data_IF_845503086637
#
_entry.id   IF_845503086637
#
_cell.length_a   1.000
_cell.length_b   1.000
_cell.length_c   1.000
_cell.angle_alpha   90.00
_cell.angle_beta   90.00
_cell.angle_gamma   90.00
#
_symmetry.space_group_name_H-M   'P 1'
#
loop_
_entity.id
_entity.type
_entity.pdbx_description
1 polymer ?
#
# COMPACT_ATOMS: atom_id res chain seq x y z
N UNK A 1 17.51 31.48 14.71
CA UNK A 1 15.94 31.42 13.35
C UNK A 1 16.16 30.30 12.60
N UNK A 2 17.81 29.88 12.06
CA UNK A 2 17.62 28.74 11.43
C UNK A 2 17.15 27.47 11.75
N UNK A 3 17.82 27.26 12.95
CA UNK A 3 17.67 25.68 13.59
C UNK A 3 16.23 25.64 14.69
N UNK A 4 15.96 26.50 14.63
CA UNK A 4 14.22 26.26 15.36
C UNK A 4 13.45 26.00 14.13
N UNK A 5 13.69 26.38 12.82
CA UNK A 5 13.05 25.96 11.39
C UNK A 5 13.77 24.46 11.27
N UNK A 6 14.69 24.02 11.51
CA UNK A 6 15.34 22.86 11.43
C UNK A 6 14.34 21.65 12.14
N UNK A 7 14.18 22.25 13.29
CA UNK A 7 13.45 21.42 14.50
C UNK A 7 11.77 21.11 14.18
N UNK A 8 11.26 22.26 13.08
CA UNK A 8 10.40 22.13 13.27
C UNK A 8 9.63 21.41 12.15
N UNK A 9 11.02 21.17 10.92
CA UNK A 9 10.70 20.14 9.98
C UNK A 9 10.86 18.86 9.59
N UNK A 10 11.76 18.63 10.88
CA UNK A 10 11.94 16.92 11.38
C UNK A 10 10.87 16.70 11.98
N UNK A 11 9.91 17.60 12.94
CA UNK A 11 8.80 17.19 13.78
C UNK A 11 7.68 17.00 12.62
N UNK A 12 7.76 18.18 11.65
CA UNK A 12 6.39 18.20 10.78
C UNK A 12 6.40 16.16 10.14
N UNK A 13 7.95 15.81 9.51
CA UNK A 13 8.03 14.75 9.18
C UNK A 13 7.66 13.33 9.93
N UNK A 14 8.05 13.70 11.33
CA UNK A 14 7.59 12.31 12.80
C UNK A 14 6.02 12.56 12.52
N UNK A 15 5.60 13.83 12.52
CA UNK A 15 3.82 13.64 12.63
C UNK A 15 3.20 13.55 11.59
N UNK A 16 4.00 13.73 10.30
CA UNK A 16 2.88 13.44 9.27
C UNK A 16 3.34 11.76 9.16
N UNK A 17 4.72 11.46 8.96
CA UNK A 17 5.24 9.58 9.11
C UNK A 17 3.97 9.11 10.43
N UNK A 18 3.89 9.14 11.43
CA UNK A 18 3.13 8.75 12.72
C UNK A 18 1.39 8.62 11.82
N UNK A 19 0.98 9.92 11.00
CA UNK A 19 -0.34 10.25 10.77
C UNK A 19 -0.39 8.96 9.74
N UNK A 20 0.50 9.10 8.43
CA UNK A 20 0.49 8.07 7.53
C UNK A 20 0.60 6.55 7.99
N UNK A 21 1.19 6.23 9.07
CA UNK A 21 1.17 4.74 9.65
C UNK A 21 -0.22 4.33 10.58
N UNK A 22 -0.51 6.00 11.15
CA UNK A 22 -2.13 5.46 11.49
C UNK A 22 -3.24 5.02 10.43
N UNK A 23 -2.95 5.84 9.21
CA UNK A 23 -3.68 5.65 8.47
C UNK A 23 -3.41 4.17 7.46
N UNK A 24 -2.48 3.70 7.65
CA UNK A 24 -1.80 2.50 6.93
C UNK A 24 -2.90 1.64 7.97
N UNK A 25 -2.25 1.59 9.47
CA UNK A 25 -3.09 0.89 10.48
C UNK A 25 -4.32 0.65 10.15
N UNK A 26 -5.23 1.63 10.16
CA UNK A 26 -6.60 1.77 9.63
C UNK A 26 -7.24 0.88 8.43
N UNK A 27 -6.20 1.09 7.35
CA UNK A 27 -6.41 0.12 5.84
C UNK A 27 -6.27 -1.28 5.91
N UNK A 28 -5.38 -1.21 7.08
CA UNK A 28 -5.09 -3.05 6.73
C UNK A 28 -6.27 -3.41 7.96
N UNK A 29 -6.81 -2.61 9.04
CA UNK A 29 -7.62 -3.50 10.03
C UNK A 29 -8.68 -3.50 9.07
N UNK A 30 -9.30 -2.75 8.29
CA UNK A 30 -10.03 -2.02 7.41
C UNK A 30 -10.74 -3.31 6.30
N UNK A 31 -9.22 -3.64 5.52
CA UNK A 31 -9.05 -4.85 4.83
C UNK A 31 -9.43 -6.19 4.83
N UNK A 32 -8.98 -6.38 6.70
CA UNK A 32 -9.58 -7.48 7.15
C UNK A 32 -10.89 -7.94 8.06
N UNK A 33 -12.32 -6.83 7.35
CA UNK A 33 -13.60 -6.76 6.68
C UNK A 33 -14.11 -7.49 5.96
N UNK A 34 -13.59 -7.76 4.70
CA UNK A 34 -14.29 -8.76 3.90
C UNK A 34 -14.91 -8.75 2.51
N UNK A 35 -14.35 -7.41 2.07
CA UNK A 35 -14.79 -6.92 1.11
C UNK A 35 -13.27 -7.00 0.34
N UNK A 36 -13.65 -7.41 -1.49
CA UNK A 36 -12.78 -7.72 -2.58
C UNK A 36 -12.38 -5.91 -2.68
N UNK A 37 -11.91 -5.22 -1.99
CA UNK A 37 -11.14 -3.87 -2.99
C UNK A 37 -9.81 -4.27 -2.51
N UNK A 38 -9.76 -3.47 -3.91
CA UNK A 38 -8.06 -3.62 -4.19
C UNK A 38 -7.28 -2.21 -3.62
N UNK A 39 -7.10 -2.84 -2.35
CA UNK A 39 -6.62 -1.71 -1.55
C UNK A 39 -4.85 -1.13 -1.59
N UNK A 40 -4.15 -2.05 -2.91
CA UNK A 40 -2.79 -1.57 -3.55
C UNK A 40 -3.36 0.04 -3.85
N UNK A 41 -4.69 0.15 -4.59
CA UNK A 41 -4.81 1.49 -5.57
C UNK A 41 -4.70 2.66 -4.38
N UNK A 42 -5.28 2.37 -2.78
CA UNK A 42 -5.74 3.27 -2.29
C UNK A 42 -4.15 3.80 -1.61
N UNK A 43 -3.45 2.93 -1.65
CA UNK A 43 -2.22 3.29 -0.41
C UNK A 43 -1.25 3.56 -1.70
N UNK A 44 -1.46 3.57 -2.69
CA UNK A 44 -0.77 3.84 -3.95
C UNK A 44 -0.91 5.57 -4.28
N UNK A 45 -2.30 5.76 -4.28
CA UNK A 45 -2.40 6.95 -4.34
C UNK A 45 -2.48 8.15 -3.13
N UNK A 46 -2.54 7.19 -2.00
CA UNK A 46 -2.03 8.29 -0.54
C UNK A 46 -0.82 8.70 -0.51
N UNK A 47 0.44 7.55 -1.14
CA UNK A 47 1.56 7.75 -1.20
C UNK A 47 1.66 8.63 -2.29
N UNK A 48 1.35 9.16 -3.53
CA UNK A 48 1.15 9.71 -4.32
C UNK A 48 0.40 11.41 -3.51
N UNK A 49 -0.38 11.27 -2.99
CA UNK A 49 -0.72 12.36 -2.37
C UNK A 49 0.05 12.92 -1.32
N UNK A 50 0.59 12.47 -1.05
CA UNK A 50 2.23 12.95 0.17
C UNK A 50 3.18 13.04 -0.54
N UNK A 51 3.34 12.87 -1.44
CA UNK A 51 4.44 13.25 -2.81
C UNK A 51 3.74 14.76 -2.81
N UNK A 52 2.73 14.96 -3.35
CA UNK A 52 2.12 16.66 -3.65
C UNK A 52 1.98 17.41 -2.11
N UNK A 53 1.87 16.77 -1.31
CA UNK A 53 2.11 17.63 0.04
C UNK A 53 3.32 18.06 0.21
N UNK A 54 3.99 17.22 0.33
CA UNK A 54 5.97 17.72 0.40
C UNK A 54 6.54 18.42 -0.59
N UNK A 55 5.90 18.21 -1.71
CA UNK A 55 6.75 19.44 -2.94
C UNK A 55 5.81 20.90 -2.82
N UNK A 56 4.63 20.41 -2.27
CA UNK A 56 3.52 22.13 -1.55
C UNK A 56 4.33 22.64 -0.88
N UNK A 57 4.71 21.62 0.28
CA UNK A 57 4.88 22.10 1.91
C UNK A 57 6.96 23.09 1.36
N UNK A 58 7.52 22.58 0.50
CA UNK A 58 8.75 23.09 -0.50
C UNK A 58 8.68 24.34 -1.00
N UNK A 59 7.48 24.54 -2.21
CA UNK A 59 6.77 25.60 -2.96
C UNK A 59 6.68 26.76 -1.95
N UNK A 60 6.09 26.64 -0.55
CA UNK A 60 5.37 27.50 0.03
C UNK A 60 6.46 28.30 0.91
N UNK A 61 7.81 28.08 0.88
CA UNK A 61 8.81 29.01 1.54
C UNK A 61 9.36 29.25 0.35
N UNK A 62 9.65 29.32 -0.82
CA UNK A 62 10.34 28.91 -2.21
C UNK A 62 10.42 30.83 -2.94
N UNK A 63 11.39 31.25 -2.40
CA UNK A 63 11.17 32.77 -3.13
C UNK A 63 12.13 32.81 -4.30
N UNK A 64 11.66 33.23 -5.48
CA UNK A 64 12.13 32.99 -6.44
C UNK A 64 13.57 34.33 -6.92
N UNK A 65 13.30 35.17 -5.98
CA UNK A 65 14.03 36.31 -6.02
C UNK A 65 15.38 36.32 -4.66
N UNK A 66 15.38 35.29 -3.99
CA UNK A 66 16.19 34.98 -3.02
C UNK A 66 16.41 33.19 -3.41
N UNK A 67 16.95 32.72 -4.75
CA UNK A 67 17.40 31.40 -4.72
C UNK A 67 18.16 30.70 -3.36
N UNK A 68 18.96 31.23 -3.41
CA UNK A 68 20.10 30.29 -3.11
C UNK A 68 19.84 29.98 -1.15
N UNK A 69 18.77 31.16 -0.55
CA UNK A 69 18.17 30.57 0.80
C UNK A 69 17.23 29.55 0.28
N UNK A 70 16.46 29.94 -0.32
CA UNK A 70 15.02 28.89 -1.09
C UNK A 70 15.74 27.77 -1.11
N UNK A 71 16.99 27.43 -2.00
CA UNK A 71 16.93 25.95 -2.67
C UNK A 71 17.07 25.09 -1.61
N UNK A 72 17.84 25.14 -0.75
CA UNK A 72 17.75 24.28 0.90
C UNK A 72 16.50 23.90 0.99
N UNK A 73 15.85 24.60 1.35
CA UNK A 73 14.05 24.55 1.72
C UNK A 73 13.17 23.40 0.78
N UNK A 74 13.21 24.18 -0.64
CA UNK A 74 12.19 23.49 -1.47
C UNK A 74 13.30 21.48 -1.44
N UNK A 75 14.82 21.44 -1.49
CA UNK A 75 15.46 19.82 -1.08
C UNK A 75 14.97 19.68 -0.28
N UNK A 76 14.56 20.28 0.39
CA UNK A 76 13.78 19.39 2.25
C UNK A 76 12.44 19.25 2.17
N UNK A 77 11.94 19.38 1.71
CA UNK A 77 10.19 19.59 0.84
C UNK A 77 10.54 18.28 0.05
N UNK A 78 11.22 18.15 -0.88
CA UNK A 78 11.70 17.25 -2.14
C UNK A 78 12.22 15.62 -1.49
N UNK A 79 13.11 16.13 -0.66
CA UNK A 79 13.13 14.64 0.21
C UNK A 79 12.02 14.33 0.80
N UNK A 80 11.28 15.04 1.87
CA UNK A 80 9.94 14.33 2.38
C UNK A 80 8.92 13.34 1.30
N UNK A 81 8.95 14.30 0.18
CA UNK A 81 8.13 14.09 -0.66
C UNK A 81 8.44 12.19 -1.29
N UNK A 82 9.64 12.53 -1.50
CA UNK A 82 10.35 11.03 -2.14
C UNK A 82 10.29 10.25 -0.58
N UNK A 83 10.72 10.17 0.12
CA UNK A 83 10.36 9.36 1.59
C UNK A 83 9.15 9.11 1.57
N UNK A 84 7.96 9.60 1.60
CA UNK A 84 6.30 9.33 1.39
C UNK A 84 5.91 8.57 0.44
N UNK A 85 6.61 8.17 -0.22
CA UNK A 85 6.04 8.16 -2.07
C UNK A 85 6.66 6.73 -1.75
N UNK A 86 8.28 6.49 -1.31
CA UNK A 86 8.64 5.41 -1.45
C UNK A 86 7.98 4.07 0.06
N UNK A 87 7.75 4.77 0.59
CA UNK A 87 6.80 3.91 2.15
C UNK A 87 5.44 3.89 1.55
N UNK A 88 4.63 4.49 0.66
CA UNK A 88 3.27 4.45 0.28
C UNK A 88 3.42 3.56 -0.60
N UNK A 89 4.64 2.99 -1.41
CA UNK A 89 4.87 1.78 -2.79
C UNK A 89 5.27 0.65 -2.09
N UNK A 90 5.93 0.60 -0.95
CA UNK A 90 6.47 -0.73 -0.44
C UNK A 90 5.30 -1.23 0.57
N UNK A 91 4.49 -0.36 1.24
CA UNK A 91 3.32 -1.27 1.91
C UNK A 91 2.21 -1.43 0.97
N UNK A 92 2.55 -0.73 -0.33
CA UNK A 92 1.32 -1.32 -1.05
C UNK A 92 1.85 -2.70 -1.87
N UNK A 93 3.09 -2.86 -1.83
CA UNK A 93 3.71 -4.16 -2.61
C UNK A 93 3.52 -5.03 -1.84
N UNK A 94 4.25 -4.67 -0.33
CA UNK A 94 4.49 -5.81 0.56
C UNK A 94 2.63 -6.59 1.21
N UNK A 95 1.78 -5.22 1.13
CA UNK A 95 -0.26 -5.97 1.27
C UNK A 95 -0.15 -6.66 0.39
N UNK A 96 0.13 -6.48 -0.91
CA UNK A 96 -0.15 -7.21 -2.25
C UNK A 96 0.39 -8.66 -2.55
N UNK A 97 1.55 -8.45 -1.81
CA UNK A 97 2.68 -9.65 -1.65
C UNK A 97 2.29 -11.24 -0.48
N UNK A 98 1.77 -10.46 0.64
CA UNK A 98 0.97 -11.19 1.97
C UNK A 98 -0.51 -11.41 1.29
N UNK A 99 -1.29 -10.75 0.73
CA UNK A 99 -2.62 -11.73 0.13
C UNK A 99 -2.47 -12.63 -1.11
N UNK A 100 -1.30 -12.10 -1.67
CA UNK A 100 -0.90 -13.51 -2.99
C UNK A 100 -1.02 -14.83 -2.09
N UNK A 101 -0.23 -14.74 -1.24
CA UNK A 101 0.37 -15.99 -0.86
C UNK A 101 -0.28 -16.19 0.28
N UNK A 102 -0.95 -15.74 1.29
CA UNK A 102 -2.23 -16.39 1.51
C UNK A 102 -3.51 -17.13 1.13
N UNK A 103 -3.59 -16.33 0.02
CA UNK A 103 -4.83 -16.78 -0.87
C UNK A 103 -4.33 -17.76 -1.90
N UNK A 104 -2.70 -18.08 -2.35
CA UNK A 104 -2.80 -19.33 -3.15
C UNK A 104 -2.75 -20.37 -1.71
N UNK A 105 -2.25 -20.55 -0.76
CA UNK A 105 -2.21 -20.98 0.44
C UNK A 105 -3.74 -21.99 0.62
N UNK A 106 -4.37 -20.57 1.13
CA UNK A 106 -5.84 -21.04 1.36
C UNK A 106 -7.08 -21.91 0.23
N UNK A 107 -7.03 -21.61 -1.05
CA UNK A 107 -7.61 -22.04 -1.87
C UNK A 107 -7.12 -23.46 -2.19
N UNK A 108 -6.04 -23.87 -2.10
CA UNK A 108 -5.44 -25.15 -2.22
C UNK A 108 -6.00 -26.27 -1.14
N UNK A 109 -6.55 -25.73 0.00
CA UNK A 109 -6.87 -26.61 1.31
C UNK A 109 -8.21 -26.46 0.96
N UNK A 110 -9.15 -26.12 -0.03
CA UNK A 110 -10.98 -25.84 0.02
C UNK A 110 -11.22 -27.01 -1.38
N UNK A 111 -10.63 -26.38 -2.31
CA UNK A 111 -10.61 -26.48 -3.64
C UNK A 111 -10.60 -27.91 -4.43
N UNK A 112 -9.80 -28.32 -3.64
CA UNK A 112 -8.86 -29.77 -4.14
C UNK A 112 -9.86 -30.98 -3.50
N UNK A 113 -10.02 -31.04 -2.30
CA UNK A 113 -11.38 -31.91 -1.54
C UNK A 113 -12.85 -31.75 -2.05
N UNK A 114 -13.40 -30.82 -2.50
CA UNK A 114 -14.03 -30.72 -2.82
C UNK A 114 -14.55 -31.31 -4.02
N UNK A 115 -13.99 -31.03 -5.15
CA UNK A 115 -14.00 -31.23 -6.56
C UNK A 115 -13.54 -33.03 -6.21
N UNK A 116 -13.25 -33.43 -5.69
CA UNK A 116 -13.01 -35.25 -5.62
C UNK A 116 -14.25 -35.58 -4.92
N UNK A 117 -14.64 -35.26 -4.15
CA UNK A 117 -15.38 -35.45 -3.52
C UNK A 117 -16.96 -35.83 -4.34
N UNK A 118 -16.84 -34.42 -4.77
CA UNK A 118 -18.00 -34.19 -5.91
C UNK A 118 -17.80 -35.19 -7.05
N UNK A 119 -17.00 -35.56 -7.95
CA UNK A 119 -16.33 -36.74 -8.80
C UNK A 119 -16.40 -38.01 -7.98
N UNK A 120 -15.91 -38.12 -6.64
CA UNK A 120 -16.19 -39.54 -6.04
C UNK A 120 -17.80 -40.24 -6.18
N UNK A 121 -18.57 -38.96 -6.05
CA UNK A 121 -20.13 -39.16 -5.62
C UNK A 121 -21.01 -38.98 -7.39
N UNK A 122 -20.55 -38.18 -8.02
CA UNK A 122 -21.17 -38.99 -9.67
C UNK A 122 -20.75 -40.06 -9.86
N UNK A 123 -19.46 -40.77 -10.14
CA UNK A 123 -18.95 -41.74 -10.91
C UNK A 123 -19.67 -42.79 -9.99
N UNK A 124 -20.18 -42.96 -8.73
CA UNK A 124 -20.85 -43.58 -8.23
C UNK A 124 -22.23 -43.57 -8.54
N UNK A 125 -22.68 -42.94 -8.97
CA UNK A 125 -24.13 -42.25 -9.37
C UNK A 125 -24.21 -42.55 -11.18
N UNK A 126 -23.08 -42.98 -11.53
CA UNK A 126 -23.33 -43.65 -12.79
C UNK A 126 -23.63 -42.22 -13.97
N UNK A 127 -23.39 -41.57 -13.44
CA UNK A 127 -23.72 -39.89 -14.06
C UNK A 127 -22.41 -39.28 -14.71
N UNK A 128 -20.83 -39.75 -14.08
CA UNK A 128 -19.70 -39.12 -14.49
C UNK A 128 -19.25 -39.42 -15.67
N UNK A 129 -19.21 -38.61 -16.93
CA UNK A 129 -18.17 -38.70 -17.98
C UNK A 129 -17.07 -38.39 -18.02
N UNK A 130 -16.16 -39.00 -18.92
CA UNK A 130 -14.57 -39.00 -18.25
C UNK A 130 -13.84 -37.68 -19.29
N UNK A 131 -14.45 -36.83 -19.69
CA UNK A 131 -14.29 -35.27 -20.09
C UNK A 131 -13.53 -34.68 -19.50
N UNK A 132 -13.76 -34.77 -18.36
CA UNK A 132 -13.04 -33.57 -17.15
C UNK A 132 -11.87 -34.10 -16.09
N UNK A 133 -11.09 -35.31 -16.07
CA UNK A 133 -9.92 -35.20 -15.72
C UNK A 133 -8.52 -34.57 -15.97
N UNK A 134 -8.46 -34.08 -14.46
CA UNK A 134 -7.71 -32.93 -14.43
C UNK A 134 -6.30 -33.38 -15.13
N UNK A 135 -5.06 -32.87 -16.05
CA UNK A 135 -3.87 -32.99 -16.27
C UNK A 135 -3.58 -32.51 -14.78
#
# INVERSE_FOLDING_TARGET
MYILAAMTQDLTLVIFAILMVIFVGIDIVSFHANRHVDCKGILTSLGMLGTFLGIFQGLMEFNVEEIISSVPKLLAGLKFAFATSVLGLLLATFVHMWQIVWYNIFQHLSQQDLKDIYFYSLKWLGLGKYQDAPN
#
